data_IF_122453785002
#
_entry.id   IF_122453785002
#
_cell.length_a   1.000
_cell.length_b   1.000
_cell.length_c   1.000
_cell.angle_alpha   90.00
_cell.angle_beta   90.00
_cell.angle_gamma   90.00
#
_symmetry.space_group_name_H-M   'P 1'
#
loop_
_entity.id
_entity.type
_entity.pdbx_description
1 polymer ?
#
# COMPACT_ATOMS: atom_id res chain seq x y z
N UNK A 1 -14.13 -13.24 -8.95
CA UNK A 1 -12.96 -11.90 -9.05
C UNK A 1 -12.78 -11.15 -10.11
N UNK A 2 -13.28 -10.25 -10.01
CA UNK A 2 -12.70 -9.37 -11.30
C UNK A 2 -11.66 -8.22 -11.34
N UNK A 3 -10.88 -8.04 -12.22
CA UNK A 3 -9.43 -7.09 -12.45
C UNK A 3 -10.15 -6.30 -13.62
N UNK A 4 -9.52 -5.20 -12.93
CA UNK A 4 -9.47 -3.98 -14.29
C UNK A 4 -7.93 -3.36 -13.64
N UNK A 5 -7.27 -3.57 -15.21
CA UNK A 5 -5.94 -3.39 -15.54
C UNK A 5 -6.02 -1.94 -16.59
N UNK A 6 -5.53 -0.65 -16.26
CA UNK A 6 -5.78 0.96 -16.60
C UNK A 6 -4.31 0.95 -17.05
N UNK A 7 -4.24 1.47 -17.85
CA UNK A 7 -2.52 2.28 -18.60
C UNK A 7 -2.57 2.86 -19.74
N UNK A 8 -2.47 3.98 -19.90
CA UNK A 8 -2.50 4.61 -20.60
C UNK A 8 -3.50 5.36 -22.14
N UNK A 9 -4.87 4.73 -21.82
CA UNK A 9 -5.14 4.63 -23.10
C UNK A 9 -5.75 2.99 -23.22
N UNK A 10 -5.38 2.22 -22.11
CA UNK A 10 -5.84 0.91 -22.64
C UNK A 10 -6.46 0.30 -21.28
N UNK A 11 -8.02 -0.39 -21.70
CA UNK A 11 -8.45 -0.76 -20.26
C UNK A 11 -8.50 -2.27 -20.73
N UNK A 12 -8.12 -3.38 -19.81
CA UNK A 12 -8.83 -4.33 -20.00
C UNK A 12 -9.51 -4.67 -18.60
N UNK A 13 -10.22 -5.87 -18.44
CA UNK A 13 -11.37 -6.29 -17.74
C UNK A 13 -11.14 -7.80 -17.84
N UNK A 14 -10.76 -8.54 -17.07
CA UNK A 14 -10.57 -9.73 -17.01
C UNK A 14 -11.33 -10.37 -15.81
N UNK A 15 -12.14 -11.63 -15.35
CA UNK A 15 -12.75 -12.32 -14.18
C UNK A 15 -13.78 -13.01 -14.67
N UNK A 16 -14.43 -13.66 -13.46
CA UNK A 16 -15.78 -14.15 -13.83
C UNK A 16 -16.67 -13.48 -13.42
N UNK A 17 -17.25 -13.13 -15.11
CA UNK A 17 -18.62 -12.32 -14.96
C UNK A 17 -19.97 -13.34 -14.64
N UNK A 18 -19.71 -14.62 -13.93
CA UNK A 18 -21.40 -15.52 -13.66
C UNK A 18 -22.23 -15.09 -15.16
N UNK A 19 -21.97 -14.56 -16.51
CA UNK A 19 -23.15 -14.15 -17.63
C UNK A 19 -22.82 -15.19 -18.65
N UNK A 20 -24.02 -15.43 -19.02
CA UNK A 20 -23.81 -16.34 -20.20
C UNK A 20 -24.48 -15.50 -21.11
N UNK A 21 -23.99 -15.76 -22.49
CA UNK A 21 -24.51 -15.19 -24.12
C UNK A 21 -24.26 -15.70 -24.91
N UNK A 22 -24.92 -15.85 -26.25
CA UNK A 22 -24.59 -16.54 -27.18
C UNK A 22 -22.93 -16.57 -27.97
N UNK A 23 -23.04 -14.57 -27.81
CA UNK A 23 -22.22 -14.31 -28.38
C UNK A 23 -20.35 -14.87 -27.82
N UNK A 24 -20.15 -15.01 -26.91
CA UNK A 24 -19.33 -15.32 -26.35
C UNK A 24 -19.14 -17.29 -26.13
N UNK A 25 -20.09 -17.89 -26.65
CA UNK A 25 -20.13 -19.36 -26.96
C UNK A 25 -20.61 -19.71 -25.74
N UNK A 26 -21.92 -19.53 -24.66
CA UNK A 26 -22.68 -20.34 -23.92
C UNK A 26 -23.85 -20.37 -25.14
N UNK A 27 -24.33 -21.39 -24.39
CA UNK A 27 -25.84 -22.11 -25.02
C UNK A 27 -27.15 -21.48 -24.63
N UNK A 28 -27.24 -20.63 -24.06
CA UNK A 28 -28.56 -19.94 -23.39
C UNK A 28 -27.78 -18.21 -23.16
N UNK A 29 -28.70 -17.18 -23.21
CA UNK A 29 -28.54 -15.61 -22.77
C UNK A 29 -29.14 -15.33 -21.58
N UNK A 30 -28.78 -15.21 -20.23
CA UNK A 30 -29.11 -15.02 -19.11
C UNK A 30 -29.35 -13.43 -18.85
N UNK A 31 -30.16 -12.72 -18.22
CA UNK A 31 -30.14 -11.07 -18.27
C UNK A 31 -28.67 -10.59 -17.74
N UNK A 32 -28.35 -10.92 -16.57
CA UNK A 32 -26.62 -10.44 -16.67
C UNK A 32 -25.76 -10.75 -18.31
N UNK A 33 -25.71 -11.50 -19.47
CA UNK A 33 -25.35 -11.54 -20.26
C UNK A 33 -25.74 -10.64 -21.11
N UNK A 34 -27.12 -10.31 -21.04
CA UNK A 34 -27.78 -9.43 -22.12
C UNK A 34 -27.27 -8.40 -21.60
N UNK A 35 -27.34 -7.50 -20.44
CA UNK A 35 -26.63 -6.44 -19.74
C UNK A 35 -25.37 -6.10 -20.25
N UNK A 36 -24.37 -6.82 -19.67
CA UNK A 36 -23.15 -7.35 -20.19
C UNK A 36 -22.82 -7.01 -21.24
N UNK A 37 -23.05 -7.65 -22.47
CA UNK A 37 -23.31 -7.30 -23.77
C UNK A 37 -23.65 -5.78 -24.42
N UNK A 38 -24.99 -5.16 -24.09
CA UNK A 38 -24.95 -3.82 -23.98
C UNK A 38 -24.07 -3.15 -23.60
N UNK A 39 -23.57 -2.91 -22.07
CA UNK A 39 -22.60 -2.21 -21.94
C UNK A 39 -21.07 -2.63 -22.92
N UNK A 40 -20.63 -3.63 -23.05
CA UNK A 40 -19.72 -3.53 -24.20
C UNK A 40 -20.36 -2.98 -25.26
N UNK A 41 -20.82 -2.96 -25.88
CA UNK A 41 -21.41 -2.19 -27.27
C UNK A 41 -21.40 -0.48 -26.73
N UNK A 42 -22.28 -0.94 -26.06
CA UNK A 42 -22.29 0.91 -25.76
C UNK A 42 -20.80 1.56 -25.24
N UNK A 43 -19.98 0.75 -25.08
CA UNK A 43 -18.74 1.68 -24.51
C UNK A 43 -17.48 0.50 -25.78
N UNK A 44 -17.98 0.61 -26.64
CA UNK A 44 -16.88 0.03 -27.89
C UNK A 44 -15.92 -0.99 -27.16
N UNK A 45 -16.67 -1.93 -26.49
CA UNK A 45 -15.27 -3.15 -25.85
C UNK A 45 -15.04 -3.89 -26.49
N UNK A 46 -14.27 -5.20 -26.27
CA UNK A 46 -14.23 -6.39 -27.43
C UNK A 46 -14.05 -7.26 -26.38
N UNK A 47 -14.53 -8.65 -26.61
CA UNK A 47 -14.48 -9.85 -26.31
C UNK A 47 -13.23 -10.76 -26.87
N UNK A 48 -12.42 -11.45 -26.27
CA UNK A 48 -11.29 -11.59 -27.08
C UNK A 48 -11.59 -13.42 -26.73
N UNK A 49 -11.82 -13.94 -25.75
CA UNK A 49 -12.13 -15.37 -25.45
C UNK A 49 -13.30 -16.03 -25.82
N UNK A 50 -13.91 -15.63 -26.74
CA UNK A 50 -15.30 -16.09 -27.35
C UNK A 50 -15.18 -17.45 -27.62
N UNK A 51 -16.09 -18.58 -27.52
CA UNK A 51 -16.11 -19.91 -27.58
C UNK A 51 -14.81 -20.51 -26.78
N UNK A 52 -14.59 -20.13 -25.98
CA UNK A 52 -13.18 -21.23 -25.11
C UNK A 52 -14.60 -21.72 -23.75
N UNK A 53 -15.04 -22.74 -23.53
CA UNK A 53 -15.63 -23.25 -22.21
C UNK A 53 -14.89 -23.17 -20.83
N UNK A 54 -14.75 -22.27 -20.78
CA UNK A 54 -13.88 -21.97 -19.16
C UNK A 54 -14.31 -22.36 -17.77
N UNK A 55 -15.68 -23.15 -17.66
CA UNK A 55 -16.28 -23.67 -16.35
C UNK A 55 -16.08 -25.15 -16.74
N UNK A 56 -15.58 -25.95 -15.59
CA UNK A 56 -15.76 -27.69 -15.96
C UNK A 56 -17.71 -28.28 -15.57
N UNK A 57 -18.13 -26.76 -14.71
CA UNK A 57 -19.63 -27.50 -14.49
C UNK A 57 -20.39 -27.43 -15.69
N UNK A 58 -20.43 -25.88 -15.89
CA UNK A 58 -21.52 -25.55 -17.19
C UNK A 58 -21.23 -25.92 -18.34
N UNK A 59 -19.63 -25.89 -18.95
CA UNK A 59 -19.08 -26.00 -20.24
C UNK A 59 -19.32 -24.68 -20.77
N UNK A 60 -19.82 -23.73 -19.78
CA UNK A 60 -19.54 -22.40 -20.27
C UNK A 60 -18.53 -21.18 -20.78
N UNK A 61 -18.61 -20.06 -21.33
CA UNK A 61 -17.79 -19.14 -21.59
C UNK A 61 -18.22 -17.96 -20.66
N UNK A 62 -17.40 -18.15 -19.15
CA UNK A 62 -18.25 -17.15 -18.04
C UNK A 62 -17.07 -16.43 -17.32
N UNK A 63 -15.78 -16.54 -17.91
CA UNK A 63 -14.63 -15.80 -17.22
C UNK A 63 -14.13 -15.38 -18.73
N UNK A 64 -14.41 -13.78 -18.88
CA UNK A 64 -14.29 -13.20 -20.59
C UNK A 64 -12.87 -12.30 -19.97
N UNK A 65 -12.42 -12.25 -21.24
CA UNK A 65 -11.27 -10.88 -21.59
C UNK A 65 -11.72 -10.04 -22.57
N UNK A 66 -11.97 -8.59 -21.74
CA UNK A 66 -12.81 -7.75 -22.24
C UNK A 66 -11.69 -6.89 -22.19
N UNK A 67 -11.22 -6.02 -23.79
CA UNK A 67 -10.96 -4.74 -23.98
C UNK A 67 -11.13 -3.93 -24.26
N UNK A 68 -10.99 -2.98 -24.43
CA UNK A 68 -10.65 -1.77 -26.05
C UNK A 68 -9.57 -2.12 -26.88
N UNK A 69 -9.06 -3.29 -27.12
CA UNK A 69 -7.88 -3.13 -28.26
C UNK A 69 -8.78 -4.10 -29.44
N UNK A 70 -7.87 -4.00 -30.35
CA UNK A 70 -8.41 -4.65 -31.57
C UNK A 70 -8.11 -6.16 -31.28
N UNK A 71 -8.84 -7.39 -31.52
CA UNK A 71 -8.67 -8.93 -31.50
C UNK A 71 -7.17 -9.05 -32.06
N UNK A 72 -7.04 -9.02 -33.15
CA UNK A 72 -5.10 -9.29 -33.78
C UNK A 72 -4.49 -8.84 -32.83
N UNK A 73 -4.83 -8.04 -31.76
CA UNK A 73 -3.37 -8.03 -30.72
C UNK A 73 -3.05 -8.76 -29.53
N UNK A 74 -4.07 -9.81 -29.92
CA UNK A 74 -4.38 -10.73 -28.28
C UNK A 74 -4.84 -11.77 -28.92
N UNK A 75 -3.64 -13.18 -28.53
CA UNK A 75 -4.20 -13.94 -28.61
C UNK A 75 -4.52 -14.92 -27.18
N UNK A 76 -5.60 -15.82 -27.29
CA UNK A 76 -6.31 -16.17 -25.59
C UNK A 76 -6.05 -17.51 -25.80
N UNK A 77 -5.21 -18.66 -24.97
CA UNK A 77 -5.05 -19.72 -25.23
C UNK A 77 -6.07 -20.22 -23.63
N UNK A 78 -7.02 -21.60 -24.14
CA UNK A 78 -7.29 -22.29 -22.59
C UNK A 78 -6.21 -23.14 -22.36
N UNK A 79 -5.60 -22.80 -20.59
CA UNK A 79 -4.98 -23.81 -20.13
C UNK A 79 -5.95 -25.25 -19.84
N UNK A 80 -5.18 -26.65 -20.00
CA UNK A 80 -5.58 -27.99 -20.19
C UNK A 80 -5.27 -27.89 -18.66
N UNK A 81 -5.13 -27.23 -17.67
CA UNK A 81 -4.73 -27.44 -16.24
C UNK A 81 -5.86 -27.04 -15.36
N UNK A 82 -6.28 -27.13 -14.20
CA UNK A 82 -7.06 -26.92 -13.45
C UNK A 82 -6.85 -26.64 -11.86
N UNK A 83 -6.78 -25.89 -11.32
CA UNK A 83 -6.82 -26.03 -9.56
C UNK A 83 -8.24 -25.37 -9.30
N UNK A 84 -9.11 -25.09 -9.96
CA UNK A 84 -10.21 -25.50 -9.08
C UNK A 84 -11.73 -25.88 -10.67
N UNK A 85 -12.77 -25.51 -10.51
CA UNK A 85 -14.15 -25.81 -11.52
C UNK A 85 -13.78 -24.75 -12.61
N UNK A 86 -12.42 -24.09 -12.70
CA UNK A 86 -12.13 -22.84 -13.87
C UNK A 86 -11.33 -23.25 -14.52
N UNK A 87 -11.27 -23.44 -16.33
CA UNK A 87 -10.21 -23.14 -16.90
C UNK A 87 -9.01 -21.93 -16.37
N UNK A 88 -7.84 -22.04 -16.22
CA UNK A 88 -7.33 -20.43 -16.33
C UNK A 88 -7.44 -20.42 -18.00
N UNK A 89 -7.46 -19.02 -18.47
CA UNK A 89 -6.97 -18.59 -20.04
C UNK A 89 -5.67 -18.23 -19.77
N UNK A 90 -4.91 -18.27 -20.81
CA UNK A 90 -3.29 -17.17 -20.98
C UNK A 90 -3.73 -16.63 -21.92
N UNK A 91 -3.55 -15.08 -21.89
CA UNK A 91 -3.70 -14.33 -22.85
C UNK A 91 -2.57 -13.31 -23.42
N UNK A 92 -1.83 -13.24 -24.27
CA UNK A 92 -0.49 -12.58 -24.66
C UNK A 92 -0.97 -11.51 -25.69
N UNK A 93 -0.70 -9.98 -25.00
CA UNK A 93 -1.18 -8.60 -25.68
C UNK A 93 -0.01 -8.13 -26.33
N UNK A 94 0.10 -8.57 -28.00
CA UNK A 94 1.09 -7.97 -28.81
C UNK A 94 1.86 -7.03 -28.24
N UNK A 95 0.57 -5.60 -28.74
CA UNK A 95 0.70 -4.40 -28.61
C UNK A 95 0.82 -3.31 -26.98
N UNK A 96 1.55 -4.22 -26.12
CA UNK A 96 0.84 -3.56 -25.07
C UNK A 96 2.13 -3.77 -24.06
N UNK A 97 3.07 -3.13 -24.60
CA UNK A 97 4.72 -2.79 -23.41
C UNK A 97 3.80 -2.28 -21.89
N UNK A 98 3.56 -3.18 -21.43
CA UNK A 98 3.74 -3.02 -19.37
C UNK A 98 4.96 -2.48 -19.33
N UNK A 99 5.72 -1.47 -19.14
CA UNK A 99 6.71 -0.87 -18.70
C UNK A 99 6.01 -1.21 -16.95
N UNK A 100 6.54 -2.66 -16.81
CA UNK A 100 6.69 -3.62 -15.21
C UNK A 100 7.65 -2.67 -14.85
N UNK A 101 8.16 -1.81 -15.00
CA UNK A 101 8.66 -1.26 -13.78
C UNK A 101 7.67 -1.41 -11.91
N UNK A 102 8.71 -2.86 -12.03
CA UNK A 102 8.27 -3.11 -10.64
C UNK A 102 9.07 -2.51 -9.50
N UNK A 103 8.97 -0.98 -9.68
CA UNK A 103 9.50 0.20 -9.35
C UNK A 103 8.43 0.78 -8.89
N UNK A 104 7.93 0.82 -7.29
CA UNK A 104 7.26 1.22 -6.49
C UNK A 104 8.06 2.63 -6.23
N UNK A 105 7.67 3.61 -6.85
CA UNK A 105 7.99 5.41 -6.16
C UNK A 105 7.34 5.46 -4.50
N UNK A 106 8.83 5.28 -4.05
CA UNK A 106 8.36 5.58 -2.17
C UNK A 106 8.26 7.00 -1.97
N UNK A 107 8.23 8.11 -1.51
CA UNK A 107 8.51 9.25 -1.00
C UNK A 107 9.64 9.07 0.44
N UNK A 108 10.46 9.32 -0.07
CA UNK A 108 11.53 9.52 0.90
C UNK A 108 11.88 10.89 1.40
N UNK A 109 11.33 11.54 2.55
CA UNK A 109 11.37 12.79 2.91
C UNK A 109 12.26 12.88 4.21
N UNK A 110 13.19 13.78 3.67
CA UNK A 110 14.58 14.09 4.53
C UNK A 110 13.81 15.13 5.72
N UNK A 111 13.51 14.61 6.76
CA UNK A 111 13.03 15.44 8.18
C UNK A 111 14.01 16.22 8.52
N UNK A 112 15.37 15.71 8.81
CA UNK A 112 16.56 16.69 9.25
C UNK A 112 16.34 17.83 8.40
N UNK A 113 16.33 17.67 7.24
CA UNK A 113 16.18 18.93 6.21
C UNK A 113 15.00 19.93 6.61
N UNK A 114 14.27 19.36 6.35
CA UNK A 114 12.69 19.81 6.46
C UNK A 114 12.60 20.53 7.85
N UNK A 115 13.38 19.74 8.95
CA UNK A 115 12.94 20.32 10.56
C UNK A 115 14.46 21.66 10.88
N UNK A 116 15.65 21.66 9.99
CA UNK A 116 16.61 22.79 9.73
C UNK A 116 15.80 23.88 9.10
N UNK A 117 15.34 23.49 7.61
CA UNK A 117 14.77 24.69 6.89
C UNK A 117 13.53 25.69 7.72
N UNK A 118 12.92 24.80 8.34
CA UNK A 118 11.48 25.06 9.56
C UNK A 118 12.29 26.28 10.16
N UNK A 119 13.27 25.85 10.81
CA UNK A 119 13.79 26.36 11.63
C UNK A 119 14.55 27.49 11.44
N UNK A 120 15.07 27.65 10.07
CA UNK A 120 15.43 28.97 9.38
C UNK A 120 14.93 30.07 9.00
N UNK A 121 13.59 29.58 8.69
CA UNK A 121 12.33 30.30 8.08
C UNK A 121 11.39 31.05 9.39
N UNK A 122 11.39 30.20 10.62
CA UNK A 122 10.72 30.66 11.10
C UNK A 122 10.85 32.04 12.06
N UNK A 123 11.90 32.41 12.29
CA UNK A 123 12.52 33.80 11.92
C UNK A 123 12.09 34.23 11.56
N UNK A 124 11.43 34.44 10.03
CA UNK A 124 11.44 35.32 9.33
C UNK A 124 9.47 35.29 8.57
N UNK A 125 8.92 34.27 9.41
CA UNK A 125 7.62 33.75 9.29
C UNK A 125 6.72 34.89 9.23
N UNK A 126 6.71 35.55 10.21
CA UNK A 126 6.03 37.06 10.07
C UNK A 126 6.14 37.97 9.00
N UNK A 127 7.24 38.05 8.09
CA UNK A 127 7.34 38.90 7.63
C UNK A 127 7.06 38.37 5.93
N UNK A 128 6.17 37.06 6.50
CA UNK A 128 5.74 36.54 4.63
C UNK A 128 3.75 36.42 5.60
N UNK A 129 3.82 37.30 5.97
CA UNK A 129 1.94 37.29 6.08
C UNK A 129 1.37 38.78 6.61
N UNK A 130 2.65 39.88 6.33
CA UNK A 130 2.33 40.97 6.84
C UNK A 130 1.45 41.88 6.06
N UNK A 131 1.00 41.29 4.71
CA UNK A 131 -0.28 41.96 4.01
C UNK A 131 -1.29 41.17 4.25
N UNK A 132 -0.87 40.24 5.15
CA UNK A 132 -2.97 39.21 5.12
C UNK A 132 -3.33 39.84 6.29
N UNK A 133 -4.73 40.15 6.21
CA UNK A 133 -5.70 40.72 7.93
C UNK A 133 -6.55 39.16 8.00
N UNK A 134 -6.76 38.05 7.17
CA UNK A 134 -7.76 37.12 7.68
C UNK A 134 -6.70 35.99 8.27
N UNK A 135 -7.30 35.25 9.43
CA UNK A 135 -6.44 34.41 9.81
C UNK A 135 -6.63 32.51 9.00
N UNK A 136 -7.94 32.76 8.16
CA UNK A 136 -7.90 31.19 7.44
C UNK A 136 -7.30 31.46 5.88
N UNK A 137 -6.65 32.85 5.77
CA UNK A 137 -6.06 32.85 4.66
C UNK A 137 -4.49 32.61 5.02
N UNK A 138 -4.20 33.07 6.00
CA UNK A 138 -2.62 32.70 7.25
C UNK A 138 -2.18 31.07 7.16
N UNK A 139 -3.39 30.71 7.50
CA UNK A 139 -3.55 29.16 7.61
C UNK A 139 -3.35 28.42 6.45
N UNK A 140 -3.98 28.64 5.48
CA UNK A 140 -4.09 28.01 3.91
C UNK A 140 -2.50 28.66 3.63
N UNK A 141 -1.97 30.13 3.54
CA UNK A 141 -0.78 29.81 2.93
C UNK A 141 0.64 29.08 4.07
N UNK A 142 0.53 29.02 5.07
CA UNK A 142 1.23 27.85 5.84
C UNK A 142 1.08 27.13 5.68
N UNK A 143 -0.26 25.57 5.49
CA UNK A 143 -0.52 24.70 4.56
C UNK A 143 0.48 24.58 3.77
N UNK A 144 0.27 25.78 2.49
CA UNK A 144 0.84 25.25 1.30
C UNK A 144 2.20 25.73 1.38
N UNK A 145 2.89 25.97 2.19
CA UNK A 145 4.44 26.50 2.54
C UNK A 145 4.86 25.32 3.20
N UNK A 146 4.26 24.48 3.85
CA UNK A 146 4.82 23.42 4.35
C UNK A 146 4.46 22.32 3.48
N UNK A 147 3.55 22.31 2.99
CA UNK A 147 3.44 21.43 1.66
C UNK A 147 4.15 21.42 0.54
N UNK A 148 4.94 22.68 0.31
CA UNK A 148 6.03 23.16 -1.20
C UNK A 148 7.21 22.43 -0.31
N UNK A 149 7.60 23.01 0.94
CA UNK A 149 8.61 22.77 1.27
C UNK A 149 8.54 20.63 1.70
N UNK A 150 7.67 20.12 2.38
CA UNK A 150 7.74 18.90 1.93
C UNK A 150 7.90 18.01 1.03
N UNK A 151 7.26 18.30 -0.43
CA UNK A 151 7.45 18.08 -1.58
C UNK A 151 9.02 18.78 -2.21
N UNK A 152 9.78 19.58 -1.76
CA UNK A 152 11.24 20.04 -1.91
C UNK A 152 11.82 18.81 -1.30
N UNK A 153 11.50 18.80 -0.27
CA UNK A 153 12.52 17.97 0.25
C UNK A 153 12.38 15.88 0.35
N UNK A 154 11.20 15.88 0.11
CA UNK A 154 11.04 14.34 -1.06
C UNK A 154 11.14 13.82 -2.03
N UNK A 155 12.44 13.15 -1.96
CA UNK A 155 13.32 11.89 -3.10
C UNK A 155 11.93 11.07 -3.14
N UNK A 156 11.80 11.02 -4.51
CA UNK A 156 10.72 9.61 -4.94
C UNK A 156 12.23 8.60 -5.40
N UNK A 157 12.05 7.06 -4.27
CA UNK A 157 12.60 6.93 -4.54
C UNK A 157 12.63 5.66 -5.20
N UNK A 158 12.66 4.77 -6.44
CA UNK A 158 12.25 3.56 -6.74
C UNK A 158 12.98 2.22 -6.62
N UNK A 159 11.68 1.77 -5.64
CA UNK A 159 12.09 0.24 -4.99
C UNK A 159 11.80 -0.77 -5.75
N UNK A 160 12.79 -2.16 -6.28
CA UNK A 160 12.09 -2.76 -6.85
C UNK A 160 11.74 -3.84 -5.77
N UNK A 161 9.92 -4.66 -6.10
CA UNK A 161 9.42 -5.14 -5.18
C UNK A 161 10.49 -6.68 -5.96
N UNK A 162 10.89 -7.27 -4.68
CA UNK A 162 11.33 -8.29 -4.72
C UNK A 162 10.69 -9.10 -4.46
N UNK A 163 9.38 -9.76 -5.36
CA UNK A 163 8.46 -11.16 -5.47
C UNK A 163 8.48 -12.06 -4.33
N UNK A 164 8.08 -12.64 -2.90
CA UNK A 164 8.85 -13.19 -2.35
C UNK A 164 7.62 -14.96 -3.61
N UNK A 165 8.74 -14.91 -4.21
CA UNK A 165 8.87 -16.56 -4.69
C UNK A 165 8.45 -17.40 -4.06
N UNK A 166 7.92 -18.71 -4.12
CA UNK A 166 8.31 -19.49 -3.43
C UNK A 166 9.38 -20.13 -3.98
N UNK A 167 10.45 -20.78 -2.88
CA UNK A 167 11.78 -21.17 -3.38
C UNK A 167 11.29 -22.07 -4.11
N UNK A 168 12.60 -22.58 -5.50
CA UNK A 168 12.22 -23.66 -6.74
C UNK A 168 12.32 -25.01 -6.61
N UNK A 169 12.27 -25.32 -5.09
CA UNK A 169 11.87 -26.56 -5.16
C UNK A 169 10.68 -26.88 -4.59
N UNK A 170 10.26 -26.06 -3.79
CA UNK A 170 8.77 -26.31 -3.82
C UNK A 170 7.87 -26.03 -5.37
N UNK A 171 7.93 -25.29 -6.21
CA UNK A 171 7.79 -24.74 -7.19
C UNK A 171 7.82 -25.74 -8.24
N UNK A 172 8.91 -27.24 -8.49
CA UNK A 172 9.17 -27.99 -8.69
C UNK A 172 7.95 -29.06 -8.53
N UNK A 173 8.06 -29.54 -6.67
CA UNK A 173 6.93 -30.14 -6.27
C UNK A 173 5.14 -29.65 -6.53
N UNK A 174 4.98 -28.77 -6.50
CA UNK A 174 3.86 -28.07 -6.92
C UNK A 174 3.42 -28.61 -8.91
N UNK A 175 4.53 -28.09 -9.30
CA UNK A 175 4.36 -28.61 -11.10
C UNK A 175 4.46 -30.06 -10.86
N UNK A 176 4.55 -30.85 -10.63
CA UNK A 176 4.21 -32.19 -10.49
C UNK A 176 3.19 -32.69 -10.05
N UNK A 177 2.60 -32.02 -8.83
CA UNK A 177 1.46 -32.48 -8.49
C UNK A 177 0.31 -32.55 -9.28
N UNK A 178 0.27 -30.82 -10.33
CA UNK A 178 -0.13 -30.87 -11.18
C UNK A 178 -0.48 -31.81 -12.00
N UNK A 179 1.03 -32.23 -12.57
CA UNK A 179 1.17 -33.08 -13.45
C UNK A 179 0.01 -34.38 -13.43
N UNK A 180 0.05 -34.78 -12.18
CA UNK A 180 -0.15 -35.92 -11.86
C UNK A 180 -2.15 -35.74 -11.65
N UNK A 181 -2.60 -34.20 -11.24
CA UNK A 181 -3.79 -34.08 -11.16
C UNK A 181 -4.53 -33.90 -12.76
N UNK A 182 -3.65 -33.65 -13.77
CA UNK A 182 -4.23 -33.76 -14.79
C UNK A 182 -4.28 -35.33 -15.48
N UNK A 183 -3.01 -35.98 -15.23
CA UNK A 183 -3.21 -37.33 -15.36
C UNK A 183 -4.67 -38.30 -15.11
N UNK A 184 -4.66 -38.16 -13.82
CA UNK A 184 -6.10 -38.22 -13.18
C UNK A 184 -7.26 -37.95 -13.29
N UNK A 185 -7.79 -36.98 -14.20
CA UNK A 185 -8.60 -36.35 -14.94
C UNK A 185 -8.86 -36.73 -16.67
N UNK A 186 -7.95 -37.29 -16.88
CA UNK A 186 -7.63 -37.83 -18.51
C UNK A 186 -8.69 -39.13 -18.12
N UNK A 187 -7.55 -39.98 -17.21
CA UNK A 187 -7.53 -41.42 -17.15
C UNK A 187 -8.83 -41.71 -16.25
N UNK A 188 -9.17 -40.86 -15.37
CA UNK A 188 -9.63 -41.62 -13.85
C UNK A 188 -9.68 -42.92 -13.26
N UNK A 189 -8.29 -43.26 -13.88
CA UNK A 189 -7.25 -44.39 -12.69
C UNK A 189 -7.27 -44.58 -11.33
N UNK A 190 -7.49 -45.40 -10.76
CA UNK A 190 -7.55 -45.77 -9.17
C UNK A 190 -6.16 -45.25 -8.56
N UNK A 191 -4.85 -46.04 -9.19
CA UNK A 191 -3.84 -45.62 -9.42
C UNK A 191 -3.31 -44.11 -9.69
N UNK A 192 -3.28 -43.17 -10.32
CA UNK A 192 -3.68 -42.01 -10.44
C UNK A 192 -4.18 -41.50 -9.24
N UNK A 193 -5.43 -41.51 -8.96
CA UNK A 193 -5.95 -40.80 -7.63
C UNK A 193 -5.01 -41.18 -6.35
N UNK A 194 -4.22 -42.16 -6.40
CA UNK A 194 -3.41 -42.48 -5.66
C UNK A 194 -2.22 -41.93 -5.15
N UNK A 195 -1.61 -41.64 -6.53
CA UNK A 195 -0.32 -40.79 -6.65
C UNK A 195 -0.51 -39.28 -6.35
N UNK A 196 -1.83 -38.53 -6.49
CA UNK A 196 -2.64 -37.47 -6.35
C UNK A 196 -2.78 -37.42 -5.14
N UNK A 197 -2.87 -38.58 -4.31
CA UNK A 197 -3.44 -37.82 -2.97
C UNK A 197 -1.96 -37.96 -1.99
N UNK A 198 -1.03 -39.16 -2.70
CA UNK A 198 0.26 -39.10 -1.96
C UNK A 198 1.15 -37.94 -2.15
N UNK A 199 0.81 -37.01 -3.42
CA UNK A 199 1.57 -35.60 -3.52
C UNK A 199 1.22 -35.00 -3.06
N UNK A 200 -0.50 -34.68 -2.56
CA UNK A 200 -0.91 -33.39 -1.88
C UNK A 200 -0.14 -33.88 -0.69
N UNK A 201 -0.19 -34.57 0.09
CA UNK A 201 0.53 -34.99 1.03
C UNK A 201 2.04 -34.20 1.42
N UNK A 202 2.89 -34.86 0.45
CA UNK A 202 4.62 -34.60 0.47
C UNK A 202 4.05 -32.83 0.05
N UNK A 203 3.22 -32.25 -0.93
CA UNK A 203 3.53 -31.08 -1.00
C UNK A 203 3.09 -30.06 0.04
N UNK A 204 2.53 -30.91 0.77
CA UNK A 204 1.48 -29.71 2.19
C UNK A 204 2.62 -30.10 3.42
N UNK A 205 3.51 -31.33 3.91
CA UNK A 205 4.72 -31.31 4.32
C UNK A 205 6.01 -30.47 4.17
N UNK A 206 6.05 -30.26 2.93
CA UNK A 206 7.02 -29.37 2.53
C UNK A 206 7.18 -28.37 2.92
N UNK A 207 5.89 -27.84 2.51
CA UNK A 207 5.21 -26.11 2.81
C UNK A 207 5.40 -25.83 3.94
N UNK A 208 4.89 -27.01 4.67
CA UNK A 208 4.86 -26.87 6.54
C UNK A 208 6.49 -26.87 6.80
N UNK A 209 7.02 -27.67 6.23
CA UNK A 209 9.01 -27.64 6.89
C UNK A 209 9.29 -26.46 6.64
N UNK A 210 9.14 -26.18 5.19
CA UNK A 210 9.77 -24.33 4.76
C UNK A 210 9.59 -23.68 5.47
N UNK A 211 7.97 -23.25 6.05
CA UNK A 211 7.44 -22.27 6.93
C UNK A 211 8.17 -21.87 8.05
N UNK A 212 8.49 -23.67 8.43
CA UNK A 212 8.74 -23.70 10.00
C UNK A 212 10.46 -23.18 9.84
N UNK A 213 11.06 -23.72 8.69
CA UNK A 213 12.76 -23.11 9.17
C UNK A 213 12.63 -22.02 8.56
N UNK A 214 11.95 -21.02 7.81
CA UNK A 214 11.84 -19.66 7.92
C UNK A 214 11.76 -19.48 9.37
N UNK A 215 10.64 -19.48 9.84
CA UNK A 215 10.07 -19.08 11.61
C UNK A 215 11.51 -19.65 12.03
N UNK A 216 12.21 -20.40 12.12
CA UNK A 216 13.40 -20.78 13.13
C UNK A 216 14.76 -19.83 12.65
N UNK A 217 14.62 -19.50 11.07
CA UNK A 217 15.71 -18.78 10.57
C UNK A 217 15.30 -17.05 10.97
N UNK A 218 13.89 -17.12 11.34
CA UNK A 218 13.47 -15.54 11.91
C UNK A 218 14.10 -15.68 13.03
N UNK A 219 13.53 -16.46 13.68
CA UNK A 219 13.85 -16.56 15.55
C UNK A 219 15.50 -16.52 15.71
N UNK A 220 16.07 -17.00 14.91
CA UNK A 220 17.93 -16.61 15.59
C UNK A 220 18.06 -15.27 14.81
N UNK A 221 17.43 -15.01 14.11
CA UNK A 221 17.50 -13.05 13.62
C UNK A 221 17.21 -12.08 14.91
N UNK A 222 16.31 -12.61 15.84
CA UNK A 222 15.77 -11.87 16.13
C UNK A 222 16.54 -12.39 18.16
N UNK A 223 17.42 -13.40 18.00
CA UNK A 223 18.12 -13.32 19.14
C UNK A 223 18.96 -12.47 18.75
N UNK A 224 19.67 -11.65 17.72
CA UNK A 224 20.50 -11.11 17.63
C UNK A 224 21.17 -9.88 18.57
N UNK A 225 22.05 -10.18 18.82
CA UNK A 225 22.32 -8.77 20.07
C UNK A 225 22.35 -7.30 19.81
N UNK A 226 22.10 -7.39 18.85
CA UNK A 226 22.23 -6.17 17.95
C UNK A 226 20.26 -5.32 18.96
N UNK A 227 20.26 -4.56 19.47
CA UNK A 227 18.98 -3.77 20.46
C UNK A 227 18.03 -3.16 19.20
N UNK A 228 18.71 -2.52 18.25
CA UNK A 228 17.92 -1.86 17.21
C UNK A 228 17.33 -2.65 15.71
N UNK A 229 17.86 -4.20 15.65
CA UNK A 229 17.35 -5.02 15.05
C UNK A 229 16.27 -6.23 16.00
N UNK A 230 16.38 -5.90 16.79
CA UNK A 230 15.15 -6.97 18.22
C UNK A 230 14.13 -5.78 18.03
N UNK A 231 14.01 -4.67 18.31
CA UNK A 231 13.23 -3.72 18.52
C UNK A 231 12.44 -4.03 17.03
N UNK A 232 13.19 -3.64 15.80
CA UNK A 232 12.73 -3.78 14.51
C UNK A 232 11.68 -5.00 14.43
N UNK A 233 12.11 -6.05 14.77
CA UNK A 233 11.48 -7.30 14.29
C UNK A 233 10.16 -7.29 15.61
N UNK A 234 10.13 -7.45 16.97
CA UNK A 234 9.21 -6.81 17.76
C UNK A 234 7.94 -6.00 17.21
N UNK A 235 8.61 -5.11 16.58
CA UNK A 235 7.21 -4.17 16.16
C UNK A 235 6.52 -4.56 14.90
N UNK A 236 7.39 -6.05 14.07
CA UNK A 236 6.66 -6.82 13.06
C UNK A 236 5.78 -7.44 13.55
N UNK A 237 6.29 -8.01 14.96
CA UNK A 237 5.38 -9.21 15.31
C UNK A 237 4.00 -8.68 15.96
N UNK A 238 4.13 -7.17 16.88
CA UNK A 238 3.48 -6.53 17.78
C UNK A 238 2.65 -5.31 16.38
N UNK A 239 2.57 -5.67 14.88
CA UNK A 239 1.56 -4.91 14.42
C UNK A 239 0.41 -5.16 15.02
N UNK A 240 -0.18 -4.00 15.90
CA UNK A 240 -1.46 -3.47 16.25
C UNK A 240 -2.42 -4.20 15.42
N UNK A 241 -3.48 -5.25 15.71
CA UNK A 241 -4.49 -6.03 14.66
C UNK A 241 -5.05 -4.24 14.09
N UNK A 242 -5.22 -3.85 12.71
CA UNK A 242 -5.83 -2.68 12.36
C UNK A 242 -7.24 -3.12 12.94
N UNK A 243 -7.60 -2.00 13.84
CA UNK A 243 -9.18 -2.56 14.45
C UNK A 243 -9.46 -1.38 13.59
N UNK A 244 -10.70 -2.36 12.68
CA UNK A 244 -11.31 -1.85 11.68
C UNK A 244 -11.81 -0.48 12.41
N UNK A 245 -11.48 0.71 11.30
CA UNK A 245 -11.94 2.17 11.41
C UNK A 245 -13.39 1.61 11.44
N UNK A 246 -14.23 1.57 12.88
CA UNK A 246 -15.83 1.99 13.17
C UNK A 246 -15.79 3.81 12.94
N UNK A 247 -16.59 3.92 12.19
CA UNK A 247 -16.85 5.57 12.05
C UNK A 247 -16.83 6.39 13.38
N UNK A 248 -16.41 7.69 13.30
CA UNK A 248 -16.20 8.30 14.05
C UNK A 248 -17.46 8.53 14.70
N UNK A 249 -16.81 8.11 16.14
CA UNK A 249 -18.01 7.80 17.48
C UNK A 249 -17.41 9.09 18.36
N UNK A 250 -18.92 8.92 19.45
CA UNK A 250 -18.95 9.25 20.52
C UNK A 250 -17.58 8.60 21.35
N UNK A 251 -17.45 9.27 22.66
CA UNK A 251 -16.47 8.31 23.27
C UNK A 251 -17.17 7.04 23.71
N UNK A 252 -18.36 7.19 24.35
CA UNK A 252 -19.31 6.05 24.59
C UNK A 252 -19.02 4.68 23.65
N UNK A 253 -18.74 4.69 22.12
CA UNK A 253 -18.90 4.50 21.06
C UNK A 253 -20.68 4.09 20.68
N UNK A 254 -21.80 4.57 21.17
CA UNK A 254 -22.96 4.33 20.83
C UNK A 254 -23.24 5.59 19.71
N UNK A 255 -22.86 6.43 19.45
CA UNK A 255 -23.32 7.01 18.10
C UNK A 255 -22.57 7.56 17.11
N UNK A 256 -22.81 6.89 15.72
CA UNK A 256 -21.46 7.12 14.50
C UNK A 256 -21.91 8.85 13.87
N UNK A 257 -21.12 9.69 13.93
CA UNK A 257 -21.37 10.91 13.71
C UNK A 257 -21.65 10.75 11.71
N UNK A 258 -22.58 11.10 10.93
CA UNK A 258 -22.80 10.49 9.80
C UNK A 258 -22.71 11.79 9.43
N UNK A 259 -22.80 13.24 9.89
CA UNK A 259 -22.73 14.62 8.72
C UNK A 259 -21.65 14.87 9.16
N UNK A 260 -21.53 16.18 7.84
CA UNK A 260 -20.00 16.76 7.88
C UNK A 260 -19.97 17.50 9.06
N UNK A 261 -21.07 18.11 9.68
CA UNK A 261 -21.33 19.41 10.66
C UNK A 261 -20.68 18.48 11.70
N UNK A 262 -21.50 17.72 12.14
CA UNK A 262 -21.00 16.55 13.69
C UNK A 262 -19.56 16.58 13.28
N UNK A 263 -18.93 15.84 12.34
CA UNK A 263 -17.34 15.46 12.33
C UNK A 263 -16.51 16.76 12.56
N UNK A 264 -17.08 17.72 12.51
CA UNK A 264 -16.24 18.81 12.29
C UNK A 264 -16.63 19.75 13.70
N UNK A 265 -17.61 19.29 14.47
CA UNK A 265 -17.43 20.00 15.88
C UNK A 265 -16.94 19.05 16.98
N UNK A 266 -16.67 17.36 16.51
CA UNK A 266 -16.34 16.40 17.01
C UNK A 266 -14.26 16.36 17.03
N UNK A 267 -14.45 16.95 15.79
CA UNK A 267 -12.68 17.26 15.91
C UNK A 267 -12.36 18.35 15.96
N UNK A 268 -13.06 19.50 16.01
CA UNK A 268 -12.74 20.49 17.24
C UNK A 268 -12.77 20.23 18.60
N UNK A 269 -13.92 19.50 19.29
CA UNK A 269 -13.68 19.47 20.54
C UNK A 269 -12.37 18.24 21.15
N UNK A 270 -11.96 17.72 19.93
CA UNK A 270 -10.84 16.40 20.51
C UNK A 270 -9.67 17.51 20.27
N UNK A 271 -9.73 18.34 19.27
CA UNK A 271 -8.44 18.99 19.31
C UNK A 271 -8.23 19.96 20.47
N UNK A 272 -9.21 20.64 20.59
CA UNK A 272 -9.31 21.62 22.09
C UNK A 272 -9.03 20.97 23.04
N UNK A 273 -9.55 19.73 23.42
CA UNK A 273 -8.94 19.20 24.57
C UNK A 273 -7.55 18.26 24.45
N UNK A 274 -6.83 18.42 23.48
CA UNK A 274 -5.71 17.35 23.22
C UNK A 274 -4.63 18.64 23.54
N UNK A 275 -4.83 20.07 23.02
CA UNK A 275 -4.24 20.97 23.40
C UNK A 275 -4.33 21.80 24.31
N UNK A 276 -5.33 21.89 24.95
CA UNK A 276 -5.43 22.25 26.13
C UNK A 276 -4.25 22.20 27.09
N UNK A 277 -3.81 22.81 28.37
CA UNK A 277 -2.90 22.64 28.83
C UNK A 277 -3.59 21.44 29.83
N UNK A 278 -2.52 20.71 30.22
CA UNK A 278 -2.67 19.40 30.88
C UNK A 278 -2.76 20.11 31.87
N UNK A 279 -4.19 19.13 32.71
CA UNK A 279 -4.42 19.61 34.74
C UNK A 279 -3.53 18.85 35.12
N UNK A 280 -2.82 19.43 35.99
CA UNK A 280 -1.35 19.12 36.72
C UNK A 280 -2.31 18.37 38.04
N UNK A 281 -1.81 17.18 37.99
CA UNK A 281 -2.53 16.47 39.12
C UNK A 281 -1.08 16.57 39.87
N UNK A 282 -1.48 17.86 41.23
CA UNK A 282 -0.35 17.52 42.54
C UNK A 282 -0.04 16.61 43.36
N UNK A 283 -1.04 15.45 43.16
CA UNK A 283 -0.82 14.39 43.89
C UNK A 283 0.01 13.38 43.37
N UNK A 284 0.23 13.52 42.14
CA UNK A 284 1.12 12.83 41.10
C UNK A 284 2.94 13.15 40.98
N UNK A 285 3.49 12.52 41.29
CA UNK A 285 4.74 12.85 41.27
C UNK A 285 5.75 12.98 40.12
N UNK A 286 5.05 12.33 39.08
CA UNK A 286 5.49 12.74 37.68
C UNK A 286 5.17 13.86 37.08
N UNK A 287 4.32 14.42 37.28
CA UNK A 287 4.09 16.03 37.11
C UNK A 287 4.49 16.95 37.73
N UNK A 288 4.61 16.90 38.93
CA UNK A 288 5.69 17.35 39.63
C UNK A 288 6.75 17.28 39.38
N UNK A 289 7.43 16.20 39.13
CA UNK A 289 9.03 16.23 38.36
C UNK A 289 8.78 16.89 36.98
N UNK A 290 7.78 16.32 36.07
CA UNK A 290 8.19 17.46 35.21
C UNK A 290 7.68 18.98 34.85
N UNK A 291 7.24 19.37 36.08
CA UNK A 291 6.37 20.66 36.31
C UNK A 291 7.75 21.46 36.55
N UNK A 292 9.10 20.91 38.08
CA UNK A 292 10.19 21.28 38.63
C UNK A 292 11.13 21.52 37.57
N UNK A 293 11.57 19.99 36.33
CA UNK A 293 11.95 20.77 35.51
C UNK A 293 11.87 21.85 34.16
N UNK A 294 10.34 22.02 34.20
CA UNK A 294 10.11 23.16 33.65
C UNK A 294 10.69 24.29 34.17
N UNK A 295 10.10 24.50 35.33
CA UNK A 295 10.65 25.86 36.03
C UNK A 295 12.13 25.83 35.90
N UNK A 296 13.21 25.01 36.29
CA UNK A 296 14.34 24.71 35.91
C UNK A 296 14.65 25.42 34.67
N UNK A 297 13.83 24.43 33.51
CA UNK A 297 14.67 25.00 32.39
C UNK A 297 14.41 26.74 31.86
N UNK A 298 13.07 27.42 32.49
CA UNK A 298 12.65 28.48 32.29
C UNK A 298 13.59 29.74 32.90
N UNK A 299 14.19 29.04 34.16
CA UNK A 299 15.17 29.92 35.10
C UNK A 299 16.75 29.65 34.29
N UNK A 300 16.77 28.55 33.43
CA UNK A 300 18.22 28.41 32.53
C UNK A 300 17.88 29.25 31.28
N UNK A 301 16.86 29.70 31.04
CA UNK A 301 16.18 30.19 29.81
C UNK A 301 16.44 31.47 29.94
N UNK A 302 16.62 32.43 31.19
CA UNK A 302 16.99 33.45 31.96
C UNK A 302 18.42 33.89 32.05
N UNK A 303 19.51 32.80 31.68
CA UNK A 303 21.30 32.89 32.11
C UNK A 303 21.56 32.59 30.79
N UNK A 304 22.17 33.53 30.56
CA UNK A 304 23.19 33.75 28.70
C UNK A 304 23.63 31.97 28.61
N UNK A 305 24.27 31.78 29.68
CA UNK A 305 25.18 30.13 29.52
C UNK A 305 24.45 29.27 27.98
N UNK A 306 23.50 29.32 27.43
CA UNK A 306 22.92 28.64 26.26
C UNK A 306 23.44 28.54 24.89
N UNK A 307 23.90 29.89 25.21
CA UNK A 307 24.87 30.67 23.89
C UNK A 307 26.02 30.27 23.86
N UNK A 308 27.13 29.40 24.85
CA UNK A 308 28.10 29.48 25.39
C UNK A 308 28.51 27.63 24.86
N UNK A 309 27.25 26.95 24.78
CA UNK A 309 27.05 25.42 24.68
C UNK A 309 26.95 25.34 22.72
N UNK A 310 26.51 26.59 22.08
CA UNK A 310 26.06 26.50 20.75
C UNK A 310 27.48 26.41 19.91
N UNK A 311 28.35 27.35 20.59
CA UNK A 311 29.85 26.83 19.82
C UNK A 311 30.83 25.86 19.69
N UNK A 312 30.01 24.53 20.54
CA UNK A 312 30.57 23.38 20.14
C UNK A 312 30.62 22.30 19.08
N UNK A 313 29.89 22.95 17.90
CA UNK A 313 28.60 22.38 16.78
C UNK A 313 30.14 22.77 15.89
N UNK A 314 30.44 21.37 15.18
CA UNK A 314 31.62 21.75 14.19
C UNK A 314 30.81 21.57 12.80
N UNK A 315 29.94 22.01 13.23
CA UNK A 315 29.71 22.53 11.43
C UNK A 315 29.52 24.55 10.91
N UNK A 316 30.61 24.90 10.85
CA UNK A 316 30.40 26.43 10.79
C UNK A 316 30.58 26.23 9.04
N UNK A 317 29.44 26.62 8.96
CA UNK A 317 28.79 27.39 7.71
C UNK A 317 29.06 29.09 7.01
N UNK A 318 29.89 29.06 6.38
CA UNK A 318 29.96 30.27 6.28
C UNK A 318 28.98 31.04 5.38
N UNK A 319 28.81 32.52 5.59
CA UNK A 319 27.52 33.30 4.75
C UNK A 319 28.00 32.95 3.30
N UNK A 320 29.17 33.03 2.79
CA UNK A 320 29.41 32.42 1.32
C UNK A 320 28.77 31.21 1.02
N UNK A 321 28.65 29.86 1.77
CA UNK A 321 28.36 28.56 1.41
C UNK A 321 26.09 29.22 1.61
N UNK A 322 25.84 29.85 2.36
CA UNK A 322 24.77 29.83 2.24
C UNK A 322 24.17 30.72 0.90
N UNK A 323 24.70 32.09 0.62
CA UNK A 323 24.98 32.40 -0.94
C UNK A 323 25.30 31.53 -1.85
N UNK A 324 25.83 30.22 -1.82
CA UNK A 324 25.95 29.64 -2.97
C UNK A 324 25.15 28.30 -3.01
N UNK A 325 24.51 28.12 -1.81
CA UNK A 325 23.20 27.60 -1.90
C UNK A 325 22.16 27.93 -2.25
N UNK A 326 21.93 29.26 -1.88
CA UNK A 326 20.75 29.96 -2.66
C UNK A 326 20.73 30.62 -3.86
N UNK A 327 22.23 30.78 -4.49
CA UNK A 327 22.44 30.59 -5.64
C UNK A 327 21.95 29.64 -6.49
N UNK A 328 22.09 28.27 -5.82
CA UNK A 328 21.73 27.07 -6.50
C UNK A 328 20.42 26.82 -6.48
N UNK A 329 19.71 27.28 -6.32
CA UNK A 329 18.46 27.08 -6.05
C UNK A 329 17.44 28.25 -6.54
N UNK A 330 17.80 29.33 -7.58
CA UNK A 330 17.37 30.14 -8.38
C UNK A 330 17.52 29.74 -9.69
N UNK A 331 18.65 28.65 -9.56
CA UNK A 331 18.80 28.25 -11.42
C UNK A 331 18.56 27.23 -12.23
N UNK A 332 17.19 26.17 -11.46
CA UNK A 332 16.51 24.68 -11.86
C UNK A 332 15.68 24.93 -11.04
#
# INVERSE_FOLDING_TARGET
MSLLLTYSNYTILLGDFNANHIDWGCSTTNPKGAQLLKWINDNNLIIHNTNMSTSLRSSNTIDLIISNQQRDSIDCTLLSYTCSDHFPIFSEFSNILFQCKYEISIPKTYWNVFQAVLNTIHEHIDELYTNIHDEFSIFLQFQNLLHALKSRVTVWSIQNQLQSTLPPFIRILLKYKHYLQNRYRKTKLENDSLDLRLWSKINKQEILNYKARQWTSFLSKLASSNPKTFCNHVKLLNKKPQKGFSGITDDDNMNIYKTPASILSYFQQHFENRFASPNLDISNKTDIDANDLWQRLITVKNDNSIQEHIKYSDLTFTIQDLHSIIKSLANK
#
